data_IF_931676016693
#
_entry.id   IF_931676016693
#
_cell.length_a   1.000
_cell.length_b   1.000
_cell.length_c   1.000
_cell.angle_alpha   90.00
_cell.angle_beta   90.00
_cell.angle_gamma   90.00
#
_symmetry.space_group_name_H-M   'P 1'
#
loop_
_entity.id
_entity.type
_entity.pdbx_description
1 polymer ?
#
# COMPACT_ATOMS: atom_id res chain seq x y z
N UNK A 1 -0.99 6.51 -3.75
CA UNK A 1 -1.50 7.94 -4.30
C UNK A 1 -2.44 7.49 -5.39
N UNK A 2 -3.45 8.03 -5.22
CA UNK A 2 -4.26 8.65 -6.19
C UNK A 2 -4.06 9.93 -7.04
N UNK A 3 -4.60 10.55 -8.17
CA UNK A 3 -4.81 11.57 -8.77
C UNK A 3 -5.53 12.60 -7.62
N UNK A 4 -6.05 12.65 -6.64
CA UNK A 4 -6.55 14.19 -6.14
C UNK A 4 -5.73 14.68 -5.32
N UNK A 5 -5.26 16.10 -5.92
CA UNK A 5 -5.06 16.93 -4.38
C UNK A 5 -5.54 18.04 -4.40
N UNK A 6 -5.03 18.95 -3.58
CA UNK A 6 -5.82 20.44 -3.16
C UNK A 6 -4.37 21.23 -2.96
N UNK A 7 -4.79 22.77 -3.22
CA UNK A 7 -3.62 23.81 -2.88
C UNK A 7 -3.80 24.16 -1.12
N UNK A 8 -3.91 23.56 0.11
CA UNK A 8 -4.27 23.92 0.88
C UNK A 8 -5.26 23.54 1.53
N UNK A 9 -5.55 23.84 2.93
CA UNK A 9 -7.23 23.66 3.39
C UNK A 9 -8.25 23.82 3.09
N UNK A 10 -8.14 24.99 2.59
CA UNK A 10 -9.17 26.01 2.09
C UNK A 10 -9.68 25.45 0.93
N UNK A 11 -8.94 24.38 -0.10
CA UNK A 11 -8.77 24.51 -1.05
C UNK A 11 -9.67 23.52 -1.73
N UNK A 12 -10.69 23.42 -2.52
CA UNK A 12 -11.39 22.13 -2.85
C UNK A 12 -10.43 20.66 -3.65
N UNK A 13 -10.48 19.61 -3.63
CA UNK A 13 -10.26 18.59 -3.97
C UNK A 13 -10.18 18.48 -5.29
N UNK A 14 -9.28 18.41 -5.90
CA UNK A 14 -8.76 18.17 -7.52
C UNK A 14 -8.52 16.98 -8.04
N UNK A 15 -8.73 16.56 -8.89
CA UNK A 15 -8.04 15.35 -9.78
C UNK A 15 -7.16 16.09 -10.54
N UNK A 16 -6.13 14.76 -11.21
CA UNK A 16 -5.15 15.34 -11.69
C UNK A 16 -5.40 16.42 -13.25
N UNK A 17 -6.84 16.13 -13.79
CA UNK A 17 -7.08 16.75 -14.84
C UNK A 17 -8.04 18.05 -14.42
N UNK A 18 -7.58 18.60 -13.45
CA UNK A 18 -8.15 19.62 -12.84
C UNK A 18 -9.78 19.81 -12.72
N UNK A 19 -10.29 18.90 -12.72
CA UNK A 19 -12.00 18.70 -12.35
C UNK A 19 -11.75 18.26 -10.83
N UNK A 20 -12.97 18.87 -10.58
CA UNK A 20 -12.90 18.81 -8.94
C UNK A 20 -14.18 17.50 -8.44
N UNK A 21 -13.32 17.21 -7.18
CA UNK A 21 -13.95 15.82 -6.76
C UNK A 21 -15.39 15.67 -6.53
N UNK A 22 -15.99 15.40 -7.16
CA UNK A 22 -17.74 14.92 -6.88
C UNK A 22 -17.91 13.79 -5.93
N UNK A 23 -17.50 12.97 -6.38
CA UNK A 23 -17.35 11.58 -5.51
C UNK A 23 -16.34 11.60 -4.07
N UNK A 24 -16.98 11.62 -3.52
CA UNK A 24 -15.91 10.98 -2.51
C UNK A 24 -16.22 9.81 -1.64
N UNK A 25 -14.55 9.19 -1.02
CA UNK A 25 -14.98 8.13 -0.16
C UNK A 25 -13.75 8.26 0.90
N UNK A 26 -13.67 9.74 1.53
CA UNK A 26 -12.65 9.49 2.41
C UNK A 26 -13.33 8.88 3.52
N UNK A 27 -11.94 8.33 4.19
CA UNK A 27 -12.18 8.24 5.68
C UNK A 27 -12.31 9.37 6.73
N UNK A 28 -13.72 8.85 7.59
CA UNK A 28 -13.57 9.95 8.77
C UNK A 28 -12.64 11.36 8.79
N UNK A 29 -12.71 12.11 8.97
CA UNK A 29 -11.71 13.74 8.88
C UNK A 29 -10.94 13.62 8.06
N UNK A 30 -10.51 12.85 7.10
CA UNK A 30 -9.57 12.87 5.77
C UNK A 30 -9.61 14.09 5.01
N UNK A 31 -10.57 14.39 5.03
CA UNK A 31 -11.13 15.53 3.75
C UNK A 31 -10.27 16.98 4.59
N UNK A 32 -10.53 17.40 5.76
CA UNK A 32 -10.40 18.56 6.32
C UNK A 32 -9.12 19.08 6.72
N UNK A 33 -8.38 17.82 7.08
CA UNK A 33 -7.04 18.09 7.28
C UNK A 33 -6.36 19.23 6.55
N UNK A 34 -5.24 20.40 7.41
CA UNK A 34 -4.57 21.40 7.30
C UNK A 34 -3.78 21.21 6.23
N UNK A 35 -2.74 20.24 6.18
CA UNK A 35 -1.05 20.16 5.60
C UNK A 35 -1.16 18.87 4.65
N UNK A 36 -2.47 18.36 5.07
CA UNK A 36 -2.16 16.97 3.87
C UNK A 36 -3.06 17.04 2.55
N UNK A 37 -2.23 17.42 1.76
CA UNK A 37 -2.49 17.74 0.07
C UNK A 37 -2.91 16.91 -1.16
N UNK A 38 -2.47 15.75 -0.73
CA UNK A 38 -1.97 14.81 -1.57
C UNK A 38 -3.14 13.42 -0.98
N UNK A 39 -3.63 13.11 -2.08
CA UNK A 39 -4.97 11.72 -1.27
C UNK A 39 -4.39 10.47 -1.73
N UNK A 40 -4.75 9.78 -0.85
CA UNK A 40 -4.11 7.94 -1.22
C UNK A 40 -5.10 6.99 -0.46
N UNK A 41 -5.12 5.84 -0.95
CA UNK A 41 -6.18 4.64 -0.91
C UNK A 41 -5.66 3.61 -0.04
N UNK A 42 -6.47 3.23 1.10
CA UNK A 42 -5.71 2.25 1.88
C UNK A 42 -6.69 0.82 2.12
N UNK A 43 -6.28 -0.25 1.16
CA UNK A 43 -7.10 -1.40 0.85
C UNK A 43 -7.29 -2.16 1.87
N UNK A 44 -6.96 -1.82 3.01
CA UNK A 44 -7.26 -2.68 4.58
C UNK A 44 -8.60 -1.75 5.32
N UNK A 45 -8.52 -0.09 4.36
CA UNK A 45 -9.71 0.67 5.13
C UNK A 45 -11.13 0.35 4.55
N UNK A 46 -11.43 -0.59 3.77
CA UNK A 46 -12.68 -0.85 2.98
C UNK A 46 -12.22 -0.05 1.81
N UNK A 47 -10.84 0.26 1.15
CA UNK A 47 -10.51 1.72 0.07
C UNK A 47 -11.01 2.95 0.53
N UNK A 48 -11.12 3.16 1.49
CA UNK A 48 -11.09 4.86 1.73
C UNK A 48 -10.25 5.35 1.33
N UNK A 49 -10.06 6.29 1.30
CA UNK A 49 -9.07 8.24 1.23
C UNK A 49 -9.03 8.21 2.12
N UNK A 50 -7.32 8.76 2.37
CA UNK A 50 -6.81 9.30 3.52
C UNK A 50 -5.93 10.60 2.88
N UNK A 51 -5.85 12.01 3.56
CA UNK A 51 -4.90 12.80 3.21
C UNK A 51 -3.52 11.77 3.63
N UNK A 52 -2.71 12.62 3.14
CA UNK A 52 -0.95 13.10 3.39
C UNK A 52 -0.08 13.76 2.90
N UNK A 53 0.57 14.49 3.42
CA UNK A 53 1.80 14.83 2.57
C UNK A 53 2.14 14.64 1.60
N UNK A 54 2.13 15.64 0.22
CA UNK A 54 2.85 14.59 -1.05
C UNK A 54 3.97 14.64 -1.06
N UNK A 55 4.99 14.89 -0.60
CA UNK A 55 6.08 14.26 -0.43
C UNK A 55 6.73 13.03 0.43
N UNK A 56 5.40 11.97 0.94
CA UNK A 56 5.96 11.21 1.47
C UNK A 56 5.84 10.04 0.04
N UNK A 57 7.09 9.56 0.11
CA UNK A 57 7.82 8.71 -1.22
C UNK A 57 7.58 7.36 -0.70
N UNK A 58 6.66 6.57 0.32
CA UNK A 58 6.82 5.26 0.52
C UNK A 58 5.41 4.63 -0.06
N UNK A 59 4.28 5.51 -0.42
CA UNK A 59 3.30 5.08 -0.98
C UNK A 59 3.22 4.58 -2.80
N UNK A 60 2.78 3.77 -3.06
CA UNK A 60 2.55 2.96 -4.36
C UNK A 60 1.32 4.19 -5.30
N UNK A 61 1.43 4.16 -6.00
CA UNK A 61 0.57 4.82 -7.15
C UNK A 61 -0.38 4.00 -8.14
N UNK A 62 -1.86 4.65 -8.33
CA UNK A 62 -2.55 3.77 -8.97
C UNK A 62 -2.36 5.22 -10.11
N UNK A 63 -2.67 4.38 -11.66
CA UNK A 63 -3.03 5.31 -12.72
C UNK A 63 -4.10 5.14 -13.80
N UNK A 64 -4.51 6.12 -14.40
CA UNK A 64 -5.81 5.89 -15.06
C UNK A 64 -5.30 6.13 -16.77
N UNK A 65 -5.90 5.35 -17.66
CA UNK A 65 -5.64 6.08 -18.86
C UNK A 65 -7.40 5.47 -19.61
N UNK A 66 -7.22 6.84 -20.94
CA UNK A 66 -8.43 6.71 -21.44
C UNK A 66 -8.38 5.67 -22.58
N UNK A 67 -9.26 4.62 -22.70
CA UNK A 67 -9.05 3.57 -24.30
C UNK A 67 -9.50 4.34 -25.18
N UNK A 68 -8.89 5.45 -25.98
CA UNK A 68 -8.99 5.87 -27.55
C UNK A 68 -9.16 4.62 -28.41
N UNK A 69 -10.46 4.56 -28.59
CA UNK A 69 -11.16 3.85 -29.43
C UNK A 69 -10.96 3.73 -30.70
N UNK A 70 -9.93 4.51 -31.25
CA UNK A 70 -9.62 5.02 -32.67
C UNK A 70 -10.26 3.93 -33.97
N UNK A 71 -10.94 4.05 -34.56
CA UNK A 71 -11.48 3.35 -35.96
C UNK A 71 -10.99 4.77 -36.95
N UNK A 72 -9.06 4.69 -37.20
CA UNK A 72 -8.66 5.35 -38.07
C UNK A 72 -8.95 4.83 -39.49
N UNK A 73 -9.93 5.91 -40.32
CA UNK A 73 -9.88 6.39 -41.37
C UNK A 73 -8.73 6.83 -41.09
N UNK A 74 -7.56 7.03 -42.05
CA UNK A 74 -6.16 7.42 -42.62
C UNK A 74 -6.91 8.97 -43.23
N UNK A 75 -7.15 10.31 -42.33
CA UNK A 75 -6.95 11.41 -42.71
C UNK A 75 -6.07 12.17 -41.96
N UNK A 76 -4.78 12.13 -42.69
CA UNK A 76 -3.87 13.15 -42.77
C UNK A 76 -4.04 14.13 -41.37
N UNK A 77 -3.18 13.78 -40.74
CA UNK A 77 -2.77 15.09 -39.41
C UNK A 77 -1.25 15.61 -39.91
N UNK A 78 -1.54 16.57 -40.98
CA UNK A 78 -0.41 17.46 -41.27
C UNK A 78 -0.11 18.38 -39.53
N UNK A 79 0.82 17.28 -38.77
CA UNK A 79 1.37 17.83 -37.29
C UNK A 79 2.18 19.36 -37.76
N UNK A 80 1.44 20.52 -37.51
CA UNK A 80 2.64 21.39 -37.56
C UNK A 80 3.49 21.56 -36.15
N UNK A 81 4.55 21.00 -36.22
CA UNK A 81 5.50 21.09 -34.68
C UNK A 81 5.71 22.74 -34.74
N UNK A 82 4.95 22.87 -33.56
CA UNK A 82 5.56 24.42 -32.48
C UNK A 82 6.84 23.94 -32.02
N UNK A 83 7.93 24.54 -32.18
CA UNK A 83 9.11 24.17 -30.92
C UNK A 83 8.97 24.69 -29.49
N UNK A 84 8.88 23.51 -28.63
CA UNK A 84 8.47 23.93 -27.48
C UNK A 84 9.62 25.23 -26.69
N UNK A 85 9.41 25.87 -25.64
CA UNK A 85 10.54 26.78 -25.01
C UNK A 85 11.05 26.28 -24.24
N UNK A 86 12.51 25.76 -25.14
CA UNK A 86 13.71 24.85 -24.18
C UNK A 86 13.96 26.31 -23.10
N UNK A 87 13.54 26.12 -21.65
CA UNK A 87 13.76 26.59 -20.65
C UNK A 87 14.85 25.61 -19.64
N UNK A 88 16.20 26.32 -20.19
CA UNK A 88 17.51 25.81 -19.57
C UNK A 88 17.40 25.96 -17.89
N UNK A 89 17.23 25.41 -17.20
CA UNK A 89 17.58 25.79 -15.67
C UNK A 89 19.66 25.19 -15.51
N UNK A 90 19.75 26.29 -15.69
CA UNK A 90 21.29 26.28 -14.85
C UNK A 90 21.20 26.27 -13.38
N UNK A 91 22.04 25.22 -12.81
CA UNK A 91 22.13 25.50 -11.04
C UNK A 91 23.09 26.71 -10.87
N UNK A 92 22.20 27.73 -10.71
CA UNK A 92 23.19 28.68 -9.81
C UNK A 92 23.70 28.34 -8.55
N UNK A 93 24.79 28.07 -8.24
CA UNK A 93 25.49 28.32 -6.99
C UNK A 93 25.57 29.09 -6.10
N UNK A 94 24.78 29.87 -5.42
CA UNK A 94 25.15 30.48 -4.06
C UNK A 94 25.71 30.53 -3.26
N UNK A 95 26.78 30.70 -3.34
CA UNK A 95 28.11 30.53 -1.92
C UNK A 95 27.65 31.82 -0.96
N UNK A 96 26.90 31.76 -0.02
CA UNK A 96 26.68 32.41 1.78
C UNK A 96 26.03 31.59 2.18
N UNK A 97 25.82 30.33 2.95
CA UNK A 97 25.22 31.14 4.26
C UNK A 97 26.07 30.19 5.38
N UNK A 98 27.08 30.63 5.98
CA UNK A 98 27.52 30.10 7.07
C UNK A 98 26.41 29.27 8.24
N UNK A 99 26.35 27.91 8.25
CA UNK A 99 25.66 27.54 9.09
C UNK A 99 26.23 26.38 9.35
N UNK A 100 26.87 26.50 10.76
CA UNK A 100 27.62 25.73 11.93
C UNK A 100 26.92 24.11 12.10
N UNK A 101 27.32 23.28 11.49
CA UNK A 101 27.22 21.96 11.84
C UNK A 101 28.07 21.40 13.39
N UNK A 102 27.25 21.75 14.08
CA UNK A 102 27.30 21.30 15.52
C UNK A 102 26.73 19.76 15.67
N UNK A 103 28.15 18.80 15.57
CA UNK A 103 27.72 17.57 15.65
C UNK A 103 26.53 16.64 16.81
N UNK A 104 26.11 16.51 16.69
CA UNK A 104 25.06 15.59 18.04
C UNK A 104 25.93 14.06 17.77
N UNK A 105 26.62 13.63 18.70
CA UNK A 105 27.00 12.14 19.03
C UNK A 105 25.44 11.70 19.71
N UNK A 106 25.47 10.27 19.43
CA UNK A 106 24.68 9.26 19.63
C UNK A 106 25.10 8.62 20.64
N UNK A 107 24.61 9.08 21.84
CA UNK A 107 24.69 8.14 23.16
C UNK A 107 23.79 6.84 23.04
N UNK A 108 25.02 5.98 22.89
CA UNK A 108 24.77 4.89 23.18
C UNK A 108 25.09 4.13 24.74
N UNK A 109 23.99 4.02 25.06
CA UNK A 109 23.87 3.62 26.96
C UNK A 109 24.33 2.07 27.06
N UNK A 110 26.00 2.15 27.28
CA UNK A 110 26.06 0.52 27.37
C UNK A 110 26.71 0.45 29.16
N UNK A 111 25.72 -0.24 30.13
CA UNK A 111 25.94 -0.46 31.39
C UNK A 111 26.80 -1.70 31.61
N UNK A 112 27.55 -1.70 31.61
CA UNK A 112 28.99 -2.29 32.36
C UNK A 112 28.88 -2.53 33.67
N UNK A 113 28.84 -3.23 34.48
CA UNK A 113 28.48 -3.16 35.91
C UNK A 113 30.47 -3.68 36.32
N UNK A 114 30.98 -3.44 37.07
CA UNK A 114 32.65 -3.85 37.62
C UNK A 114 32.21 -4.05 38.88
N UNK A 115 31.98 -5.28 39.18
CA UNK A 115 32.16 -5.71 40.88
C UNK A 115 33.47 -5.56 41.53
N UNK A 116 34.02 -4.62 42.44
CA UNK A 116 35.26 -5.04 42.67
C UNK A 116 35.03 -6.22 44.25
N UNK A 117 36.27 -6.94 44.14
CA UNK A 117 36.92 -7.70 44.90
C UNK A 117 36.68 -7.35 46.65
N UNK A 118 36.46 -7.20 47.88
CA UNK A 118 37.45 -7.44 48.66
C UNK A 118 37.31 -8.82 49.64
N UNK A 119 39.22 -8.90 49.90
CA UNK A 119 39.97 -9.67 50.57
C UNK A 119 39.56 -9.80 52.08
N UNK A 120 39.01 -10.63 52.72
CA UNK A 120 40.10 -10.81 53.58
C UNK A 120 39.37 -12.20 54.57
N UNK A 121 40.76 -12.87 55.04
CA UNK A 121 40.89 -13.68 56.46
C UNK A 121 39.60 -14.79 56.96
N UNK A 122 39.61 -15.47 57.43
CA UNK A 122 40.12 -16.58 58.05
C UNK A 122 39.91 -17.70 58.31
N UNK A 123 40.43 -18.78 58.63
CA UNK A 123 40.00 -19.74 59.78
C UNK A 123 38.85 -20.96 59.75
N UNK A 124 39.75 -22.39 59.89
CA UNK A 124 39.41 -23.33 60.45
C UNK A 124 38.43 -24.88 59.88
N UNK A 125 38.79 -25.23 59.42
CA UNK A 125 38.94 -26.97 59.01
C UNK A 125 37.71 -27.16 60.36
N UNK A 126 36.41 -27.94 60.82
CA UNK A 126 36.05 -29.08 61.22
C UNK A 126 35.19 -29.85 60.65
N UNK A 127 35.86 -30.97 60.11
CA UNK A 127 35.23 -31.95 59.60
C UNK A 127 34.42 -32.85 61.15
N UNK A 128 33.17 -32.59 60.87
CA UNK A 128 32.42 -33.05 61.29
C UNK A 128 31.40 -34.42 61.16
N UNK A 129 31.36 -35.36 61.18
CA UNK A 129 30.97 -36.35 60.77
C UNK A 129 29.06 -36.84 60.53
N UNK A 130 28.51 -36.74 59.53
CA UNK A 130 27.15 -37.58 59.57
C UNK A 130 26.63 -37.93 60.72
N UNK A 131 25.24 -37.14 60.43
CA UNK A 131 23.87 -37.84 60.65
C UNK A 131 22.85 -36.98 59.93
N UNK A 132 22.17 -37.67 59.16
CA UNK A 132 20.92 -37.42 58.24
C UNK A 132 19.61 -37.78 59.14
N UNK A 133 18.69 -36.87 59.56
CA UNK A 133 17.38 -37.24 59.69
C UNK A 133 16.35 -37.15 58.16
N UNK A 134 16.03 -38.72 58.45
CA UNK A 134 15.33 -39.00 57.24
C UNK A 134 13.95 -38.40 57.91
N UNK A 135 12.99 -37.41 57.24
CA UNK A 135 11.80 -37.18 57.40
C UNK A 135 11.25 -37.00 55.81
N UNK A 136 10.29 -37.77 56.41
CA UNK A 136 9.08 -37.80 55.33
C UNK A 136 8.76 -37.71 53.87
N UNK A 137 8.18 -37.92 52.84
CA UNK A 137 8.14 -37.86 51.79
C UNK A 137 7.43 -36.29 51.60
N UNK A 138 7.52 -35.49 51.22
CA UNK A 138 6.73 -34.53 51.09
C UNK A 138 6.08 -35.16 49.57
N UNK A 139 4.52 -34.74 49.63
CA UNK A 139 3.93 -35.28 48.65
C UNK A 139 3.79 -34.16 47.84
N UNK A 140 4.31 -34.57 46.61
CA UNK A 140 4.39 -33.66 45.72
C UNK A 140 3.37 -32.70 45.08
N UNK A 141 2.98 -31.84 45.51
CA UNK A 141 2.60 -31.18 44.87
C UNK A 141 3.20 -30.31 43.48
N UNK A 142 2.50 -30.17 42.55
CA UNK A 142 3.36 -29.29 41.30
C UNK A 142 3.47 -28.17 42.18
N UNK A 143 5.24 -27.76 42.56
CA UNK A 143 5.64 -26.45 42.53
C UNK A 143 4.93 -25.47 42.04
N UNK A 144 4.40 -24.60 42.62
CA UNK A 144 3.58 -23.35 41.99
C UNK A 144 4.17 -22.32 40.67
N UNK A 145 5.62 -22.42 40.99
CA UNK A 145 6.78 -22.00 39.80
C UNK A 145 6.32 -22.87 38.42
N UNK A 146 6.09 -23.94 38.80
CA UNK A 146 5.79 -25.10 37.65
C UNK A 146 4.63 -24.71 37.31
N UNK A 147 3.51 -24.13 37.53
CA UNK A 147 2.09 -24.25 37.53
C UNK A 147 2.38 -22.70 36.75
N UNK A 148 3.21 -21.73 37.10
CA UNK A 148 2.98 -20.56 36.33
C UNK A 148 3.50 -20.51 34.82
N UNK A 149 4.74 -21.05 35.00
CA UNK A 149 5.04 -21.76 33.47
C UNK A 149 4.29 -22.50 32.56
N UNK A 150 3.53 -23.56 33.42
CA UNK A 150 2.60 -23.95 32.34
C UNK A 150 1.61 -22.57 31.67
N UNK A 151 1.31 -22.33 32.43
CA UNK A 151 -0.10 -20.55 32.18
C UNK A 151 0.43 -20.41 31.13
N UNK A 152 1.71 -19.53 31.56
CA UNK A 152 2.34 -18.93 30.36
C UNK A 152 2.75 -19.58 28.92
N UNK A 153 3.00 -20.79 29.09
CA UNK A 153 2.89 -21.59 27.54
C UNK A 153 1.64 -21.95 27.33
N UNK A 154 0.61 -22.38 27.90
CA UNK A 154 -0.73 -22.92 27.27
C UNK A 154 -1.35 -20.92 26.69
N UNK A 155 -1.04 -19.72 27.49
CA UNK A 155 -1.34 -18.83 26.84
C UNK A 155 -0.73 -18.38 25.77
N UNK A 156 0.52 -18.49 25.55
CA UNK A 156 1.36 -18.52 24.68
C UNK A 156 1.07 -19.03 23.76
N UNK A 157 0.69 -20.06 23.73
CA UNK A 157 0.30 -21.13 22.66
C UNK A 157 -1.63 -20.81 22.14
N UNK A 158 -2.26 -20.25 22.88
CA UNK A 158 -3.92 -19.73 22.85
C UNK A 158 -3.53 -18.46 21.92
N UNK A 159 -2.77 -17.56 22.28
CA UNK A 159 -2.09 -15.86 21.69
C UNK A 159 -1.46 -16.43 19.82
N UNK A 160 -0.63 -17.74 20.27
CA UNK A 160 -0.13 -18.04 18.76
C UNK A 160 -1.48 -18.92 17.67
N UNK A 161 -1.91 -19.55 18.23
CA UNK A 161 -3.41 -20.06 17.61
C UNK A 161 -4.41 -19.18 17.17
N UNK A 162 -4.59 -18.19 18.03
CA UNK A 162 -5.49 -16.99 17.91
C UNK A 162 -4.56 -15.53 16.78
N UNK A 163 -3.69 -15.85 16.57
CA UNK A 163 -2.56 -15.07 15.69
C UNK A 163 -3.03 -15.91 14.44
N UNK A 164 -2.76 -17.44 14.57
CA UNK A 164 -3.06 -18.05 13.11
C UNK A 164 -4.08 -17.83 12.34
N UNK A 165 -5.31 -18.26 13.39
CA UNK A 165 -6.55 -18.12 12.83
C UNK A 165 -6.44 -16.58 12.19
N UNK A 166 -6.55 -15.64 12.98
CA UNK A 166 -6.42 -14.21 12.42
C UNK A 166 -6.23 -13.91 11.25
N UNK A 167 -4.71 -14.46 10.80
CA UNK A 167 -3.66 -14.43 9.74
C UNK A 167 -4.14 -15.02 8.58
N UNK A 168 -5.21 -16.39 9.16
CA UNK A 168 -5.41 -17.33 8.12
C UNK A 168 -7.26 -16.53 7.59
N UNK A 169 -7.67 -15.67 8.38
CA UNK A 169 -9.11 -15.26 8.31
C UNK A 169 -8.86 -14.15 7.32
N UNK A 170 -7.90 -13.21 7.50
CA UNK A 170 -6.88 -11.99 6.65
C UNK A 170 -7.05 -12.81 5.31
N UNK A 171 -5.83 -13.16 4.96
CA UNK A 171 -5.98 -14.38 3.82
C UNK A 171 -6.63 -14.66 3.08
N UNK A 172 -7.80 -15.72 4.24
CA UNK A 172 -9.01 -15.98 3.35
C UNK A 172 -9.67 -14.43 2.82
N UNK A 173 -9.97 -13.79 3.17
CA UNK A 173 -10.73 -12.46 2.97
C UNK A 173 -9.67 -11.63 1.57
N UNK A 174 -8.51 -11.60 1.75
CA UNK A 174 -7.95 -11.02 0.55
C UNK A 174 -8.13 -12.02 -0.47
N UNK A 175 -8.19 -13.25 -0.47
CA UNK A 175 -8.00 -13.76 -1.62
C UNK A 175 -9.52 -14.03 -2.26
N UNK A 176 -10.47 -14.08 -1.13
CA UNK A 176 -12.46 -13.64 -1.68
C UNK A 176 -11.91 -12.56 -2.67
N UNK A 177 -11.91 -11.33 -2.07
CA UNK A 177 -11.47 -9.91 -2.60
C UNK A 177 -10.56 -10.14 -4.02
N UNK A 178 -9.73 -10.87 -4.16
CA UNK A 178 -8.99 -10.79 -5.28
C UNK A 178 -9.49 -11.96 -6.52
N UNK A 179 -10.49 -12.68 -5.87
CA UNK A 179 -11.12 -13.92 -6.99
C UNK A 179 -12.81 -13.03 -7.78
N UNK A 180 -13.54 -12.25 -6.83
CA UNK A 180 -14.06 -11.72 -6.79
C UNK A 180 -14.20 -10.36 -8.22
N UNK A 181 -13.03 -9.46 -7.67
CA UNK A 181 -12.42 -8.81 -8.67
C UNK A 181 -11.90 -8.99 -10.00
N UNK A 182 -11.35 -10.28 -9.93
CA UNK A 182 -11.22 -10.94 -11.22
C UNK A 182 -11.89 -11.73 -12.30
N UNK A 183 -13.28 -12.12 -11.57
CA UNK A 183 -14.27 -12.20 -12.40
C UNK A 183 -14.99 -11.27 -12.70
N UNK A 184 -15.57 -9.92 -12.03
CA UNK A 184 -15.86 -8.73 -12.58
C UNK A 184 -14.83 -8.16 -13.64
N UNK A 185 -13.17 -8.26 -13.85
CA UNK A 185 -13.15 -7.48 -14.37
C UNK A 185 -12.89 -8.97 -16.07
N UNK A 186 -13.21 -10.00 -15.75
CA UNK A 186 -13.33 -10.86 -16.53
C UNK A 186 -14.76 -10.42 -17.64
N UNK A 187 -15.64 -10.44 -16.68
CA UNK A 187 -16.95 -10.44 -17.53
C UNK A 187 -17.24 -9.16 -17.97
N UNK A 188 -16.48 -7.86 -17.56
CA UNK A 188 -16.70 -7.03 -18.54
C UNK A 188 -15.76 -6.40 -19.37
N UNK A 189 -14.63 -7.39 -19.39
CA UNK A 189 -13.65 -7.89 -20.86
C UNK A 189 -14.52 -8.51 -21.99
N UNK A 190 -15.43 -9.64 -21.43
CA UNK A 190 -16.43 -10.07 -22.37
C UNK A 190 -17.14 -9.55 -22.97
N UNK A 191 -18.38 -8.38 -22.50
CA UNK A 191 -19.01 -7.86 -22.85
C UNK A 191 -18.71 -6.67 -23.86
N UNK A 192 -17.22 -6.17 -23.60
CA UNK A 192 -16.51 -5.71 -24.83
C UNK A 192 -16.64 -6.06 -25.95
N UNK A 193 -15.77 -7.16 -25.59
CA UNK A 193 -15.53 -7.69 -26.86
C UNK A 193 -17.08 -7.93 -27.81
N UNK A 194 -18.09 -8.58 -27.35
CA UNK A 194 -19.28 -8.77 -27.70
C UNK A 194 -20.20 -7.48 -28.20
N UNK A 195 -19.38 -6.48 -27.57
CA UNK A 195 -19.75 -4.89 -28.45
C UNK A 195 -18.86 -4.50 -29.48
N UNK A 196 -17.98 -4.67 -29.43
CA UNK A 196 -17.28 -4.62 -30.60
C UNK A 196 -17.34 -5.47 -31.29
N UNK A 197 -17.64 -6.82 -31.50
CA UNK A 197 -17.98 -8.05 -32.86
C UNK A 197 -19.27 -7.49 -33.47
N UNK A 198 -20.56 -6.99 -32.29
CA UNK A 198 -21.60 -6.13 -33.06
C UNK A 198 -20.96 -4.98 -33.98
N UNK A 199 -20.31 -4.06 -33.41
CA UNK A 199 -19.70 -3.60 -34.54
C UNK A 199 -19.35 -3.53 -35.31
N UNK A 200 -18.38 -4.41 -35.42
CA UNK A 200 -17.77 -4.91 -36.83
C UNK A 200 -18.53 -5.85 -37.87
N UNK A 201 -19.51 -6.28 -37.62
CA UNK A 201 -20.86 -6.81 -37.83
C UNK A 201 -21.08 -5.94 -38.69
N UNK A 202 -21.69 -4.43 -37.91
CA UNK A 202 -22.77 -3.70 -38.46
C UNK A 202 -22.25 -2.86 -39.74
N UNK A 203 -20.86 -2.67 -39.42
CA UNK A 203 -19.79 -1.76 -40.81
C UNK A 203 -19.84 -2.52 -41.34
N UNK A 204 -19.40 -4.00 -41.90
CA UNK A 204 -19.26 -4.66 -42.52
C UNK A 204 -20.80 -4.30 -43.82
N UNK A 205 -21.66 -4.79 -43.00
CA UNK A 205 -23.10 -4.49 -43.50
C UNK A 205 -23.26 -3.45 -44.65
N UNK A 206 -22.95 -2.37 -43.01
CA UNK A 206 -23.02 -1.01 -44.46
C UNK A 206 -22.07 -0.85 -45.20
N UNK A 207 -20.77 -1.03 -45.46
CA UNK A 207 -20.25 -1.16 -46.30
C UNK A 207 -20.39 -1.97 -47.96
N UNK A 208 -20.99 -3.27 -47.44
CA UNK A 208 -21.49 -3.96 -48.56
C UNK A 208 -22.58 -3.62 -49.61
N UNK A 209 -23.63 -2.64 -48.71
CA UNK A 209 -25.00 -2.44 -49.02
C UNK A 209 -24.76 -0.59 -50.01
N UNK A 210 -23.61 0.07 -49.75
CA UNK A 210 -22.66 1.14 -50.41
C UNK A 210 -21.83 0.25 -51.18
N UNK A 211 -21.58 -0.30 -51.76
CA UNK A 211 -21.15 -0.89 -52.62
C UNK A 211 -21.94 -1.25 -54.08
N UNK A 212 -23.39 -1.96 -53.62
CA UNK A 212 -24.16 -2.46 -53.84
C UNK A 212 -25.26 -1.39 -54.86
N UNK A 213 -25.32 -0.84 -53.75
CA UNK A 213 -26.37 0.90 -54.46
C UNK A 213 -24.91 1.48 -55.64
N UNK A 214 -23.70 1.80 -55.23
CA UNK A 214 -22.98 2.23 -56.29
C UNK A 214 -22.62 0.95 -57.87
N UNK A 215 -22.48 0.26 -57.48
CA UNK A 215 -22.79 -0.62 -58.58
C UNK A 215 -24.20 -0.47 -59.42
N UNK A 216 -25.50 -0.64 -59.04
CA UNK A 216 -26.79 -0.28 -59.49
C UNK A 216 -26.31 1.26 -59.70
N UNK A 217 -25.94 1.79 -59.56
CA UNK A 217 -25.55 2.95 -60.26
C UNK A 217 -25.46 3.53 -61.49
N UNK A 218 -23.92 2.47 -61.49
CA UNK A 218 -23.52 2.79 -62.75
C UNK A 218 -24.01 1.66 -63.63
N UNK A 219 -24.62 1.03 -63.54
CA UNK A 219 -25.94 -0.06 -64.53
C UNK A 219 -26.73 0.49 -65.00
N UNK A 220 -27.49 2.20 -64.29
CA UNK A 220 -28.46 2.34 -65.33
C UNK A 220 -27.66 3.93 -66.27
N UNK A 221 -26.65 3.92 -65.67
CA UNK A 221 -25.89 4.90 -66.80
C UNK A 221 -25.20 5.29 -67.95
N UNK A 222 -25.24 3.24 -68.29
CA UNK A 222 -24.69 3.04 -69.24
C UNK A 222 -25.85 2.39 -70.53
#
# INVERSE_FOLDING_TARGET
WIGASRNGSHSPWTWEDNITVVYSNWAPNESNQTDENCANIKSDSQHKWYSSHCEFDQYKYICEREIVNTTTTAANLNVTTTPAPSTTFSPTLNNNTTAAYVGSTAYKTTTTYTTSLPTDTDTTFVTRTTNTPITSPHNTGISTELLIIILLLVGIFVLVVISSLMIMIKRRRSRRGRIFVTEALQQSTREREVEIRLQRDTGSTMDENLIEQTNNLVEITS
#
